data_IF_364954744423
#
_entry.id   IF_364954744423
#
_cell.length_a   1.000
_cell.length_b   1.000
_cell.length_c   1.000
_cell.angle_alpha   90.00
_cell.angle_beta   90.00
_cell.angle_gamma   90.00
#
_symmetry.space_group_name_H-M   'P 1'
#
loop_
_entity.id
_entity.type
_entity.pdbx_description
1 polymer ?
#
# COMPACT_ATOMS: atom_id res chain seq x y z
N UNK A 1 -44.06 3.13 15.56
CA UNK A 1 -43.87 3.87 16.69
C UNK A 1 -44.65 5.29 15.77
N UNK A 2 -44.14 6.06 16.80
CA UNK A 2 -44.52 7.70 16.52
C UNK A 2 -42.87 7.78 15.78
N UNK A 3 -43.11 8.86 14.99
CA UNK A 3 -41.48 9.27 14.26
C UNK A 3 -41.52 10.80 14.04
N UNK A 4 -40.94 11.19 13.81
CA UNK A 4 -40.31 12.44 13.40
C UNK A 4 -39.43 12.66 12.62
N UNK A 5 -39.67 13.25 11.08
CA UNK A 5 -38.99 13.61 10.29
C UNK A 5 -38.85 15.06 9.65
N UNK A 6 -38.12 15.70 9.55
CA UNK A 6 -37.52 16.87 9.36
C UNK A 6 -36.82 16.64 7.68
N UNK A 7 -37.51 17.22 6.29
CA UNK A 7 -36.37 16.93 5.29
C UNK A 7 -37.41 18.06 4.37
N UNK A 8 -36.65 18.42 3.50
CA UNK A 8 -36.24 19.42 2.60
C UNK A 8 -35.46 19.76 2.26
N UNK A 9 -34.90 20.97 1.00
CA UNK A 9 -34.24 21.95 0.91
C UNK A 9 -33.54 22.48 2.02
N UNK A 10 -32.16 22.63 2.27
CA UNK A 10 -31.91 22.80 3.69
C UNK A 10 -30.38 23.88 3.39
N UNK A 11 -30.35 24.85 3.80
CA UNK A 11 -29.21 25.71 3.80
C UNK A 11 -28.67 25.67 5.20
N UNK A 12 -27.65 25.17 5.21
CA UNK A 12 -26.77 25.52 6.80
C UNK A 12 -25.64 26.30 6.28
N UNK A 13 -25.70 26.98 7.82
CA UNK A 13 -24.40 28.02 7.66
C UNK A 13 -23.63 28.07 9.05
N UNK A 14 -22.50 27.86 9.26
CA UNK A 14 -21.96 27.72 10.89
C UNK A 14 -21.20 28.98 10.76
N UNK A 15 -21.09 30.26 10.81
CA UNK A 15 -20.55 31.19 10.96
C UNK A 15 -20.39 31.22 9.71
N UNK A 16 -18.70 31.61 9.47
CA UNK A 16 -17.67 31.78 8.51
C UNK A 16 -16.83 30.52 7.80
N UNK A 17 -17.22 29.46 8.48
CA UNK A 17 -16.36 28.08 8.75
C UNK A 17 -16.88 26.97 7.87
N UNK A 18 -18.51 26.91 7.80
CA UNK A 18 -19.18 25.68 7.26
C UNK A 18 -20.13 26.01 6.54
N UNK A 19 -20.35 25.97 5.61
CA UNK A 19 -21.25 26.22 4.37
C UNK A 19 -21.84 24.96 3.76
N UNK A 20 -23.29 24.53 3.75
CA UNK A 20 -23.46 23.68 2.63
C UNK A 20 -25.26 23.67 2.89
N UNK A 21 -25.15 23.52 1.22
CA UNK A 21 -26.67 23.64 0.62
C UNK A 21 -26.99 22.45 -0.20
N UNK A 22 -27.98 22.03 -0.41
CA UNK A 22 -28.65 20.47 -0.74
C UNK A 22 -29.94 20.12 -0.48
N UNK A 23 -30.33 18.69 -0.81
CA UNK A 23 -31.30 18.22 -0.01
C UNK A 23 -31.37 17.55 1.09
N UNK A 24 -31.68 17.27 2.01
CA UNK A 24 -31.48 16.79 3.37
C UNK A 24 -32.84 16.56 4.31
N UNK A 25 -32.33 14.84 4.76
CA UNK A 25 -33.22 14.59 6.01
C UNK A 25 -32.46 14.17 7.36
N UNK A 26 -33.32 14.53 8.23
CA UNK A 26 -33.30 14.13 10.07
C UNK A 26 -34.63 13.38 10.28
N UNK A 27 -34.47 11.85 10.62
CA UNK A 27 -35.24 11.11 10.93
C UNK A 27 -34.80 10.60 12.14
N UNK A 28 -35.99 10.64 13.24
CA UNK A 28 -36.16 9.33 14.57
C UNK A 28 -37.76 9.10 14.78
N UNK A 29 -37.06 7.87 14.70
CA UNK A 29 -37.55 6.64 14.76
C UNK A 29 -37.57 5.09 15.05
N UNK A 30 -38.29 4.58 16.18
CA UNK A 30 -38.02 2.93 16.59
C UNK A 30 -38.09 2.31 15.71
N UNK A 31 -36.92 1.25 15.09
CA UNK A 31 -37.44 0.44 13.88
C UNK A 31 -36.66 -1.14 14.55
N UNK A 32 -36.99 -1.91 13.43
CA UNK A 32 -36.64 -3.19 14.02
C UNK A 32 -35.09 -3.16 13.39
N UNK A 33 -34.01 -3.94 13.97
CA UNK A 33 -32.42 -3.60 13.58
C UNK A 33 -32.26 -4.94 13.64
N UNK A 34 -31.84 -5.44 12.71
CA UNK A 34 -30.83 -6.89 12.89
C UNK A 34 -29.32 -6.72 12.96
N UNK A 35 -28.88 -7.16 14.35
CA UNK A 35 -27.52 -7.06 14.51
C UNK A 35 -27.11 -8.45 14.67
N UNK A 36 -25.79 -8.92 13.88
CA UNK A 36 -24.85 -10.03 14.44
C UNK A 36 -23.68 -9.85 14.14
N UNK A 37 -23.13 -11.17 15.23
CA UNK A 37 -21.81 -11.20 15.43
C UNK A 37 -21.12 -12.12 13.89
N UNK A 38 -19.83 -12.23 14.63
CA UNK A 38 -19.05 -12.97 13.04
C UNK A 38 -19.64 -14.36 12.98
N UNK A 39 -20.01 -14.79 13.99
CA UNK A 39 -20.99 -16.92 14.19
C UNK A 39 -22.07 -16.77 13.15
N UNK A 40 -22.61 -14.92 12.79
CA UNK A 40 -24.17 -15.30 12.37
C UNK A 40 -25.02 -15.31 13.74
N UNK A 41 -24.84 -15.31 14.65
CA UNK A 41 -25.96 -15.18 15.92
C UNK A 41 -26.13 -13.78 16.40
N UNK A 42 -27.14 -13.93 16.87
CA UNK A 42 -27.90 -12.30 16.46
C UNK A 42 -29.20 -11.60 16.90
N UNK A 43 -29.48 -10.72 17.04
CA UNK A 43 -31.14 -10.48 17.30
C UNK A 43 -31.93 -9.11 16.60
N UNK A 44 -32.88 -9.60 16.80
CA UNK A 44 -33.68 -8.43 16.24
C UNK A 44 -34.27 -7.80 16.61
N UNK A 45 -34.27 -6.20 17.07
CA UNK A 45 -34.66 -5.61 18.21
C UNK A 45 -35.12 -3.96 18.18
N UNK A 46 -36.55 -3.70 18.23
CA UNK A 46 -36.63 -2.34 17.85
C UNK A 46 -36.02 -1.39 18.88
N UNK A 47 -34.90 -0.62 18.02
CA UNK A 47 -34.28 0.20 18.46
C UNK A 47 -34.00 1.59 18.53
N UNK A 48 -34.28 2.12 19.22
CA UNK A 48 -34.19 4.12 18.72
C UNK A 48 -33.33 4.42 17.49
N UNK A 49 -33.54 4.92 16.71
CA UNK A 49 -32.96 5.38 14.99
C UNK A 49 -32.99 6.49 14.95
N UNK A 50 -31.78 7.23 15.33
CA UNK A 50 -31.77 8.42 14.20
C UNK A 50 -30.65 8.22 13.18
N UNK A 51 -31.40 8.56 11.80
CA UNK A 51 -30.91 8.91 10.74
C UNK A 51 -30.56 10.08 10.25
N UNK A 52 -29.79 10.19 9.59
CA UNK A 52 -29.17 11.38 8.79
C UNK A 52 -28.66 11.25 7.38
N UNK A 53 -29.58 11.70 6.18
CA UNK A 53 -29.26 11.83 5.02
C UNK A 53 -29.12 12.80 4.40
N UNK A 54 -28.61 13.18 3.37
CA UNK A 54 -28.64 13.96 2.35
C UNK A 54 -27.49 13.45 1.20
N UNK A 55 -28.40 14.05 -0.04
CA UNK A 55 -28.32 14.18 -1.20
C UNK A 55 -28.20 15.39 -2.08
N UNK A 56 -26.91 15.33 -3.35
CA UNK A 56 -26.74 16.01 -3.60
C UNK A 56 -26.34 17.66 -3.43
N UNK A 57 -25.38 17.35 -2.08
CA UNK A 57 -24.87 18.57 -1.32
C UNK A 57 -23.84 19.05 -1.81
N UNK A 58 -23.97 20.90 -1.90
CA UNK A 58 -22.36 21.35 -2.08
C UNK A 58 -22.18 21.76 -0.23
N UNK A 59 -20.95 21.82 -0.05
CA UNK A 59 -20.46 21.97 1.21
C UNK A 59 -18.92 23.11 0.50
N UNK A 60 -18.47 24.02 2.41
CA UNK A 60 -17.58 24.39 1.55
C UNK A 60 -16.92 24.65 3.60
N UNK A 61 -15.64 24.02 4.01
CA UNK A 61 -15.69 23.91 4.95
C UNK A 61 -13.95 24.73 5.21
N UNK A 62 -13.72 25.82 5.75
CA UNK A 62 -12.64 27.05 5.59
C UNK A 62 -12.57 27.60 6.65
N UNK A 63 -12.12 28.87 5.83
CA UNK A 63 -12.42 30.26 6.46
C UNK A 63 -12.70 30.77 5.46
N UNK A 64 -13.41 32.24 6.00
CA UNK A 64 -13.82 33.58 5.21
C UNK A 64 -14.62 32.59 3.99
N UNK A 65 -15.75 32.01 4.16
CA UNK A 65 -16.43 31.12 3.39
C UNK A 65 -17.71 31.91 3.02
N UNK A 66 -18.47 31.69 2.08
CA UNK A 66 -18.58 30.10 1.19
C UNK A 66 -17.05 30.09 0.51
N UNK A 67 -17.27 29.35 -0.55
CA UNK A 67 -16.31 29.28 -1.76
C UNK A 67 -15.75 30.24 -2.55
N UNK A 68 -17.29 30.98 -2.79
CA UNK A 68 -16.62 32.38 -3.96
C UNK A 68 -16.65 33.36 -2.85
N UNK A 69 -16.51 33.34 -1.86
CA UNK A 69 -15.77 34.59 -1.04
C UNK A 69 -14.56 35.23 -1.23
N UNK A 70 -14.45 36.24 -1.32
CA UNK A 70 -12.91 36.63 -1.37
C UNK A 70 -11.79 36.81 -0.39
N UNK A 71 -11.32 35.77 -0.21
CA UNK A 71 -10.19 35.13 0.54
C UNK A 71 -10.50 33.79 1.11
N UNK A 72 -11.65 33.46 1.01
CA UNK A 72 -12.03 32.25 1.48
C UNK A 72 -10.71 31.05 0.90
N UNK A 73 -10.42 29.93 2.21
CA UNK A 73 -9.34 29.29 2.23
C UNK A 73 -10.20 28.16 3.19
N UNK A 74 -9.93 26.83 2.09
CA UNK A 74 -10.66 25.76 2.99
C UNK A 74 -10.96 24.41 1.39
N UNK A 75 -12.14 23.56 2.17
CA UNK A 75 -12.55 22.28 0.87
C UNK A 75 -13.71 22.87 0.27
N UNK A 76 -13.81 22.80 -1.03
CA UNK A 76 -14.84 22.95 -1.54
C UNK A 76 -15.13 22.11 -2.07
N UNK A 77 -16.42 21.17 -1.66
CA UNK A 77 -17.00 19.58 -1.78
C UNK A 77 -18.40 19.95 -2.88
N UNK A 78 -18.40 19.19 -3.92
CA UNK A 78 -20.03 18.93 -4.57
C UNK A 78 -20.30 17.50 -4.79
N UNK A 79 -21.38 17.19 -5.02
CA UNK A 79 -22.26 16.41 -5.27
C UNK A 79 -21.75 15.04 -3.83
N UNK A 80 -21.60 15.50 -3.08
CA UNK A 80 -21.80 14.68 -1.31
C UNK A 80 -23.19 14.59 -1.46
N UNK A 81 -23.15 13.15 -1.32
CA UNK A 81 -24.77 12.11 -0.84
C UNK A 81 -23.53 11.44 0.72
N UNK A 82 -24.95 11.14 1.79
CA UNK A 82 -24.28 11.35 2.95
C UNK A 82 -25.81 10.13 3.44
N UNK A 83 -25.48 9.14 3.67
CA UNK A 83 -26.50 8.53 4.93
C UNK A 83 -26.17 7.85 5.79
N UNK A 84 -26.44 8.05 6.77
CA UNK A 84 -26.20 7.55 7.90
C UNK A 84 -27.31 7.23 9.44
N UNK A 85 -26.90 6.43 9.45
CA UNK A 85 -28.20 5.60 10.96
C UNK A 85 -27.21 5.53 12.25
N UNK A 86 -27.72 6.03 13.38
CA UNK A 86 -27.33 5.98 14.73
C UNK A 86 -28.42 5.01 15.39
N UNK A 87 -28.22 4.01 16.08
CA UNK A 87 -28.89 2.67 16.64
C UNK A 87 -28.56 2.67 17.89
N UNK A 88 -29.76 3.21 18.87
CA UNK A 88 -29.55 2.43 20.00
C UNK A 88 -30.29 1.35 20.85
N UNK A 89 -29.77 0.61 21.17
CA UNK A 89 -30.46 -0.57 21.88
C UNK A 89 -31.01 -0.21 23.19
N UNK A 90 -32.49 -0.50 23.28
CA UNK A 90 -33.56 -0.02 24.63
C UNK A 90 -32.88 -0.96 25.70
N UNK A 91 -32.51 -2.54 25.41
CA UNK A 91 -32.04 -3.74 26.22
C UNK A 91 -31.07 -3.91 26.80
N UNK A 92 -29.67 -3.35 25.71
CA UNK A 92 -28.30 -3.84 26.32
C UNK A 92 -27.38 -2.25 25.98
N UNK A 93 -26.36 -2.18 26.67
CA UNK A 93 -25.38 -1.09 27.15
C UNK A 93 -24.83 -0.69 25.55
N UNK A 94 -25.85 -1.11 24.30
CA UNK A 94 -24.93 -0.86 22.79
C UNK A 94 -25.11 0.11 21.93
N UNK A 95 -24.32 0.89 20.85
CA UNK A 95 -24.99 1.94 20.23
C UNK A 95 -24.68 1.00 18.81
N UNK A 96 -25.05 1.86 17.85
CA UNK A 96 -23.74 1.05 16.53
C UNK A 96 -23.98 2.88 15.50
N UNK A 97 -23.01 2.38 14.91
CA UNK A 97 -23.36 3.55 13.52
C UNK A 97 -22.82 2.87 12.23
N UNK A 98 -23.40 3.62 11.39
CA UNK A 98 -23.52 2.83 10.12
C UNK A 98 -24.04 4.26 9.13
N UNK A 99 -23.15 4.28 8.25
CA UNK A 99 -22.82 5.57 7.28
C UNK A 99 -22.29 5.22 5.73
N UNK A 100 -22.58 5.75 4.98
CA UNK A 100 -22.30 5.41 3.72
C UNK A 100 -21.98 6.68 3.19
N UNK A 101 -20.88 7.48 2.97
CA UNK A 101 -20.96 8.52 2.13
C UNK A 101 -20.36 8.28 0.87
N UNK A 102 -20.36 9.35 -0.15
CA UNK A 102 -19.79 9.56 -2.12
C UNK A 102 -20.03 10.77 -1.87
N UNK A 103 -18.50 11.01 -2.48
CA UNK A 103 -18.70 12.70 -2.66
C UNK A 103 -18.20 12.44 -3.88
N UNK A 104 -18.46 13.52 -4.88
CA UNK A 104 -18.35 13.43 -6.54
C UNK A 104 -17.03 14.08 -6.90
N UNK A 105 -16.38 15.10 -6.13
CA UNK A 105 -14.98 16.18 -5.98
C UNK A 105 -15.19 17.05 -4.98
N UNK A 106 -14.04 16.70 -4.18
CA UNK A 106 -13.27 17.55 -3.25
C UNK A 106 -12.32 18.97 -3.41
N UNK A 107 -12.18 19.76 -3.44
CA UNK A 107 -11.11 20.83 -3.76
C UNK A 107 -10.88 21.85 -2.53
N UNK A 108 -8.96 21.44 -2.38
CA UNK A 108 -8.56 22.85 -1.39
C UNK A 108 -8.51 23.92 -2.05
N UNK A 109 -8.84 24.99 -2.07
CA UNK A 109 -9.23 26.54 -2.17
C UNK A 109 -8.41 27.82 -1.81
N UNK A 110 -8.13 28.24 -2.04
CA UNK A 110 -7.48 29.73 -1.57
C UNK A 110 -5.71 29.75 -1.33
N UNK A 111 -5.30 28.65 -1.90
CA UNK A 111 -3.73 28.86 -1.79
C UNK A 111 -3.16 28.75 -3.72
N UNK A 112 -2.38 29.95 -4.21
CA UNK A 112 -2.26 29.34 -5.67
C UNK A 112 -1.09 27.90 -5.49
N UNK A 113 -0.04 28.11 -5.08
CA UNK A 113 0.76 26.94 -5.31
C UNK A 113 0.21 25.51 -4.46
N UNK A 114 -0.78 25.56 -4.27
CA UNK A 114 -1.60 24.18 -3.75
C UNK A 114 -2.83 23.51 -4.79
N UNK A 115 -2.33 22.47 -4.90
CA UNK A 115 -3.43 21.49 -5.72
C UNK A 115 -3.76 20.93 -4.70
N UNK A 116 -4.60 20.55 -4.05
CA UNK A 116 -5.37 19.02 -3.48
C UNK A 116 -6.60 18.81 -3.55
N UNK A 117 -6.73 18.38 -4.37
CA UNK A 117 -8.03 17.75 -4.81
C UNK A 117 -8.15 15.83 -4.50
N UNK A 118 -9.41 15.79 -4.59
CA UNK A 118 -9.62 14.46 -4.26
C UNK A 118 -11.10 14.64 -5.62
N UNK A 119 -11.56 13.31 -5.86
CA UNK A 119 -12.55 12.57 -6.91
C UNK A 119 -13.32 11.08 -6.12
N UNK A 120 -14.37 10.50 -6.75
CA UNK A 120 -14.70 9.42 -6.55
C UNK A 120 -14.70 8.87 -4.75
N UNK A 121 -14.70 9.92 -3.73
CA UNK A 121 -14.10 9.87 -2.33
C UNK A 121 -15.51 8.95 -1.68
N UNK A 122 -15.10 7.83 -1.30
CA UNK A 122 -16.19 6.81 -0.57
C UNK A 122 -16.00 6.71 0.68
N UNK A 123 -17.02 6.64 1.92
CA UNK A 123 -16.81 6.06 3.14
C UNK A 123 -17.68 5.34 3.30
N UNK A 124 -17.49 4.16 4.17
CA UNK A 124 -18.37 3.42 4.72
C UNK A 124 -18.12 3.25 6.18
N UNK A 125 -18.66 2.86 6.81
CA UNK A 125 -18.83 2.69 8.47
C UNK A 125 -19.70 2.01 8.91
N UNK A 126 -19.28 0.83 9.26
CA UNK A 126 -20.45 -0.84 10.11
C UNK A 126 -19.48 -0.37 11.37
N UNK A 127 -19.56 0.48 12.52
CA UNK A 127 -19.48 -0.03 14.12
C UNK A 127 -20.46 -0.33 15.09
N UNK A 128 -20.05 -1.18 16.49
CA UNK A 128 -20.49 -0.81 17.53
C UNK A 128 -19.98 -0.39 18.56
N UNK A 129 -20.66 -0.05 19.45
CA UNK A 129 -19.67 0.60 20.86
C UNK A 129 -20.53 -0.21 22.00
N UNK A 130 -19.67 -1.00 22.76
CA UNK A 130 -20.16 -2.06 23.58
C UNK A 130 -20.13 -3.46 23.14
N UNK A 131 -20.19 -3.74 22.21
CA UNK A 131 -20.46 -5.17 21.77
C UNK A 131 -19.20 -5.64 20.58
N UNK A 132 -19.18 -7.00 20.64
CA UNK A 132 -18.88 -7.18 19.16
C UNK A 132 -19.91 -7.70 17.98
N UNK A 133 -21.17 -7.96 17.96
CA UNK A 133 -22.10 -8.22 17.20
C UNK A 133 -22.04 -6.56 16.34
N UNK A 134 -22.64 -6.58 15.06
CA UNK A 134 -22.45 -5.26 14.12
C UNK A 134 -23.97 -5.50 13.56
N UNK A 135 -24.56 -4.25 12.94
CA UNK A 135 -25.99 -4.29 12.12
C UNK A 135 -25.24 -5.22 10.74
N UNK A 136 -26.54 -5.99 10.63
CA UNK A 136 -26.53 -6.61 9.32
C UNK A 136 -27.90 -6.39 8.24
N UNK A 137 -27.73 -5.32 7.31
CA UNK A 137 -28.54 -4.71 6.12
C UNK A 137 -28.13 -5.49 5.17
N UNK A 138 -27.32 -6.42 4.73
CA UNK A 138 -26.93 -7.47 3.83
C UNK A 138 -28.43 -7.66 3.06
N UNK A 139 -29.08 -8.46 3.23
CA UNK A 139 -30.90 -8.98 2.63
C UNK A 139 -31.45 -7.88 2.39
N UNK A 140 -31.90 -6.90 3.95
CA UNK A 140 -32.68 -6.23 3.64
C UNK A 140 -32.15 -4.53 3.93
N UNK A 141 -31.53 -3.98 2.93
CA UNK A 141 -31.24 -2.89 2.80
C UNK A 141 -31.86 -1.24 3.78
N UNK A 142 -31.10 -1.17 4.69
CA UNK A 142 -31.19 -0.07 5.55
C UNK A 142 -31.39 1.19 4.56
N UNK A 143 -32.83 1.48 4.15
CA UNK A 143 -32.75 2.67 3.45
C UNK A 143 -32.98 3.80 4.23
N UNK A 144 -31.95 4.67 4.01
CA UNK A 144 -31.96 6.44 4.63
C UNK A 144 -32.50 7.28 3.82
N UNK A 145 -33.39 8.10 3.95
CA UNK A 145 -33.80 9.21 3.51
C UNK A 145 -32.76 10.54 3.03
N UNK A 146 -32.30 10.74 2.29
CA UNK A 146 -31.57 11.72 1.68
C UNK A 146 -32.15 12.58 1.51
N UNK A 147 -33.42 13.21 1.37
CA UNK A 147 -34.40 14.40 1.27
C UNK A 147 -35.18 14.46 0.11
N UNK A 148 -36.10 15.18 0.45
CA UNK A 148 -36.95 14.84 -1.43
C UNK A 148 -37.44 14.01 -1.87
N UNK A 149 -36.77 12.71 -1.65
CA UNK A 149 -37.24 11.40 -1.93
C UNK A 149 -36.06 10.79 -2.75
N UNK A 150 -34.24 11.37 -2.55
CA UNK A 150 -33.46 10.82 -2.51
C UNK A 150 -33.24 9.63 -1.28
N UNK A 151 -32.55 8.40 -1.52
CA UNK A 151 -32.46 7.00 -0.71
C UNK A 151 -31.10 6.83 -0.64
N UNK A 152 -30.66 6.42 0.48
CA UNK A 152 -29.00 5.88 0.54
C UNK A 152 -29.37 4.48 1.54
N UNK A 153 -28.73 3.26 0.33
CA UNK A 153 -28.64 2.00 1.43
C UNK A 153 -27.88 1.83 2.37
N UNK A 154 -27.90 1.41 3.96
CA UNK A 154 -26.84 0.68 4.10
C UNK A 154 -27.24 -0.82 3.81
N UNK A 155 -26.30 -1.37 3.60
CA UNK A 155 -26.04 -3.14 3.10
C UNK A 155 -25.19 -3.72 3.65
N UNK A 156 -24.62 -3.53 4.93
CA UNK A 156 -23.64 -4.43 5.75
C UNK A 156 -23.73 -5.66 6.00
N UNK A 157 -22.94 -6.56 5.89
CA UNK A 157 -22.57 -7.96 5.98
C UNK A 157 -21.87 -8.45 7.24
N UNK A 158 -22.63 -9.23 8.40
CA UNK A 158 -22.03 -9.11 9.37
C UNK A 158 -20.93 -9.76 9.50
N UNK A 159 -20.29 -10.56 8.50
CA UNK A 159 -19.31 -11.33 8.16
C UNK A 159 -18.06 -10.06 8.35
N UNK A 160 -18.00 -9.12 7.72
CA UNK A 160 -17.03 -8.48 7.94
C UNK A 160 -16.43 -7.43 9.24
N UNK A 161 -17.63 -7.96 10.14
CA UNK A 161 -17.70 -7.41 11.73
C UNK A 161 -17.12 -6.02 11.76
N UNK A 162 -16.34 -5.06 12.40
CA UNK A 162 -16.46 -3.70 12.52
C UNK A 162 -15.69 -2.85 11.23
N UNK A 163 -16.73 -2.60 10.70
CA UNK A 163 -15.87 -1.67 8.96
C UNK A 163 -15.68 -0.43 9.44
N UNK A 164 -14.63 0.49 8.89
CA UNK A 164 -13.95 1.81 8.46
C UNK A 164 -13.62 1.59 6.88
N UNK A 165 -14.10 1.66 5.68
CA UNK A 165 -13.51 1.89 4.38
C UNK A 165 -13.49 3.20 3.93
N UNK A 166 -12.17 4.22 3.77
CA UNK A 166 -12.19 5.04 3.10
C UNK A 166 -11.64 5.34 1.62
N UNK A 167 -12.00 5.29 0.50
CA UNK A 167 -10.94 5.60 -0.71
C UNK A 167 -11.63 6.86 -1.50
N UNK A 168 -10.43 6.76 -2.81
CA UNK A 168 -11.24 7.86 -3.70
C UNK A 168 -9.13 7.97 -4.47
N UNK A 169 -9.87 8.74 -5.72
CA UNK A 169 -8.27 9.45 -6.78
C UNK A 169 -8.03 10.60 -5.90
N UNK A 170 -6.57 10.63 -5.92
CA UNK A 170 -6.49 12.08 -5.16
C UNK A 170 -5.15 12.74 -5.89
N UNK A 171 -5.60 13.43 -6.04
CA UNK A 171 -4.12 14.55 -6.88
C UNK A 171 -3.75 15.43 -5.56
N UNK A 172 -1.99 15.65 -5.26
CA UNK A 172 -1.90 16.66 -4.92
C UNK A 172 -0.88 17.42 -5.60
N UNK A 173 -0.52 19.17 -5.40
CA UNK A 173 0.65 19.47 -6.45
C UNK A 173 1.23 20.61 -4.58
N UNK A 174 2.35 20.97 -4.94
CA UNK A 174 2.47 21.09 -4.36
C UNK A 174 3.70 22.17 -5.46
N UNK A 175 3.73 23.79 -5.41
CA UNK A 175 4.30 24.52 -6.47
C UNK A 175 4.49 23.48 -7.82
N UNK A 176 6.19 23.29 -7.93
CA UNK A 176 6.58 22.75 -9.14
C UNK A 176 7.30 21.12 -8.76
N UNK A 177 7.11 21.40 -7.21
CA UNK A 177 8.16 20.57 -6.72
C UNK A 177 7.34 19.22 -6.01
N UNK A 178 6.36 18.43 -6.02
CA UNK A 178 5.80 17.44 -5.43
C UNK A 178 4.66 17.69 -6.40
N UNK A 179 4.31 16.32 -7.22
CA UNK A 179 2.91 16.29 -7.82
C UNK A 179 2.59 14.42 -7.50
N UNK A 180 1.75 14.07 -6.72
CA UNK A 180 0.82 13.10 -6.71
C UNK A 180 -0.60 12.35 -7.72
N UNK A 181 -0.22 11.66 -8.07
CA UNK A 181 -2.05 10.91 -8.22
C UNK A 181 -2.14 9.74 -8.49
N UNK A 182 -3.12 9.45 -7.90
CA UNK A 182 -3.56 8.00 -8.01
C UNK A 182 -4.57 7.70 -7.20
N UNK A 183 -5.54 6.17 -7.39
CA UNK A 183 -6.31 6.08 -6.22
C UNK A 183 -5.75 5.25 -4.81
N UNK A 184 -6.48 6.06 -4.08
CA UNK A 184 -5.60 5.32 -2.77
C UNK A 184 -6.94 5.16 -1.23
N UNK A 185 -6.83 3.85 -0.77
CA UNK A 185 -7.95 3.73 -0.27
C UNK A 185 -7.87 3.17 1.36
N UNK A 186 -8.22 2.76 2.41
CA UNK A 186 -7.90 2.23 3.69
C UNK A 186 -8.89 1.80 3.53
N UNK A 187 -8.99 0.37 4.13
CA UNK A 187 -10.65 -0.23 4.83
C UNK A 187 -9.73 -0.91 5.98
N UNK A 188 -10.34 -1.02 7.16
CA UNK A 188 -10.46 -2.20 8.78
C UNK A 188 -12.01 -3.13 8.49
N UNK A 189 -11.71 -4.33 8.22
CA UNK A 189 -12.64 -5.59 8.41
C UNK A 189 -12.15 -6.84 9.37
N UNK A 190 -12.95 -7.69 9.15
CA UNK A 190 -12.76 -8.90 9.64
C UNK A 190 -12.67 -9.93 8.71
N UNK A 191 -11.87 -10.82 8.76
CA UNK A 191 -11.49 -11.69 7.30
C UNK A 191 -10.89 -13.21 8.38
N UNK A 192 -11.10 -13.81 7.52
CA UNK A 192 -10.99 -15.42 7.84
C UNK A 192 -9.45 -15.56 7.11
N UNK A 193 -8.39 -16.27 7.88
CA UNK A 193 -7.21 -16.15 7.13
C UNK A 193 -6.60 -17.68 7.55
N UNK A 194 -5.70 -18.12 6.38
CA UNK A 194 -4.81 -19.18 6.60
C UNK A 194 -3.40 -18.72 7.23
N UNK A 195 -3.49 -19.92 7.78
CA UNK A 195 -1.92 -20.00 8.28
C UNK A 195 -0.89 -21.00 7.87
N UNK A 196 0.29 -21.04 7.66
CA UNK A 196 1.28 -22.11 8.28
C UNK A 196 1.09 -23.23 8.48
N UNK A 197 0.86 -23.27 9.32
CA UNK A 197 0.27 -24.63 10.83
C UNK A 197 -0.91 -25.31 9.69
N UNK A 198 -1.55 -24.60 9.19
CA UNK A 198 -2.77 -25.13 8.46
C UNK A 198 -3.95 -25.10 9.27
N UNK A 199 -4.07 -24.06 10.25
CA UNK A 199 -4.85 -23.18 11.11
C UNK A 199 -5.42 -22.32 10.37
N UNK A 200 -6.95 -21.67 10.83
CA UNK A 200 -7.48 -20.56 10.46
C UNK A 200 -8.18 -20.31 11.28
N UNK A 201 -7.60 -18.56 11.19
CA UNK A 201 -7.59 -17.84 12.22
C UNK A 201 -8.98 -16.21 11.36
N UNK A 202 -9.68 -16.08 12.45
CA UNK A 202 -10.68 -14.86 12.15
C UNK A 202 -9.61 -13.21 12.59
N UNK A 203 -9.25 -12.85 11.87
CA UNK A 203 -8.76 -11.63 12.18
C UNK A 203 -9.54 -10.42 11.64
N UNK A 204 -9.23 -8.97 12.69
CA UNK A 204 -9.06 -7.83 12.32
C UNK A 204 -8.06 -7.32 11.41
N UNK A 205 -7.99 -7.16 9.82
CA UNK A 205 -7.25 -6.79 9.04
C UNK A 205 -7.32 -5.28 8.85
N UNK A 206 -6.08 -4.67 8.64
CA UNK A 206 -6.31 -3.25 8.45
C UNK A 206 -5.24 -3.46 7.00
N UNK A 207 -5.83 -2.94 6.11
CA UNK A 207 -5.61 -2.41 4.81
C UNK A 207 -5.17 -1.41 3.98
N UNK A 208 -4.03 -1.20 3.28
CA UNK A 208 -3.98 0.15 2.36
C UNK A 208 -3.44 -0.82 1.17
N UNK A 209 -4.15 0.41 0.50
CA UNK A 209 -3.73 0.05 -1.35
C UNK A 209 -3.69 1.61 -1.73
N UNK A 210 -2.93 1.42 -2.79
CA UNK A 210 -2.64 2.45 -3.86
C UNK A 210 -3.26 1.66 -5.33
N UNK A 211 -3.72 2.68 -5.92
CA UNK A 211 -4.04 2.18 -7.61
C UNK A 211 -3.18 2.60 -8.32
N UNK A 212 -2.70 3.02 -9.52
CA UNK A 212 -1.85 3.37 -10.44
C UNK A 212 -1.50 4.61 -10.11
N UNK A 213 -0.80 4.83 -8.72
CA UNK A 213 -0.08 6.24 -8.19
C UNK A 213 1.37 6.61 -8.86
N UNK A 214 1.48 7.59 -9.37
CA UNK A 214 2.24 8.04 -9.86
C UNK A 214 2.66 9.42 -9.07
N UNK A 215 3.64 9.27 -8.92
CA UNK A 215 4.71 10.48 -8.18
C UNK A 215 5.44 11.35 -8.48
N UNK A 216 6.23 12.53 -8.24
CA UNK A 216 7.60 13.25 -8.75
C UNK A 216 7.63 13.84 -7.70
N UNK A 217 8.95 14.01 -6.97
CA UNK A 217 9.65 15.14 -6.52
C UNK A 217 11.07 15.37 -6.98
N UNK A 218 11.07 16.93 -7.09
CA UNK A 218 11.93 17.81 -7.34
C UNK A 218 12.09 18.98 -7.34
N UNK A 219 12.35 19.76 -8.66
CA UNK A 219 12.07 21.20 -9.38
C UNK A 219 11.76 21.34 -10.52
N UNK A 220 10.63 22.08 -11.04
CA UNK A 220 10.16 22.62 -12.41
C UNK A 220 9.47 21.42 -13.19
N UNK A 221 8.72 19.88 -12.42
CA UNK A 221 8.01 19.01 -11.99
C UNK A 221 6.74 19.61 -13.12
N UNK A 222 5.89 18.81 -13.41
CA UNK A 222 5.82 17.01 -13.06
C UNK A 222 6.85 16.36 -13.96
N UNK A 223 7.20 15.46 -13.82
CA UNK A 223 8.12 14.50 -14.59
C UNK A 223 8.53 14.16 -15.78
N UNK A 224 7.07 15.23 -16.34
CA UNK A 224 7.41 14.96 -18.32
C UNK A 224 7.39 16.31 -18.66
N UNK A 225 8.24 17.36 -17.99
CA UNK A 225 8.56 18.56 -18.50
C UNK A 225 10.29 18.74 -18.50
N UNK A 226 10.54 19.22 -19.42
CA UNK A 226 11.50 19.22 -20.34
C UNK A 226 12.68 20.05 -18.96
N UNK A 227 12.10 20.75 -18.16
CA UNK A 227 13.62 21.32 -17.23
C UNK A 227 13.35 20.54 -15.97
N UNK A 228 12.40 19.64 -15.67
CA UNK A 228 12.45 18.58 -14.32
C UNK A 228 13.46 18.21 -14.07
N UNK A 229 13.79 18.19 -12.47
CA UNK A 229 14.97 17.57 -12.17
C UNK A 229 14.51 16.82 -10.62
N UNK A 230 14.50 15.63 -10.51
CA UNK A 230 13.58 15.05 -9.70
C UNK A 230 13.60 13.67 -9.65
N UNK A 231 13.17 13.07 -8.84
CA UNK A 231 12.66 11.52 -8.92
C UNK A 231 11.09 11.50 -9.20
N UNK A 232 10.75 10.32 -9.76
CA UNK A 232 9.57 9.67 -10.42
C UNK A 232 8.98 8.42 -9.74
N UNK A 233 7.87 7.81 -9.88
CA UNK A 233 7.45 6.72 -9.71
C UNK A 233 6.37 6.59 -10.86
N UNK A 234 5.91 5.87 -11.32
CA UNK A 234 5.22 5.64 -11.94
C UNK A 234 4.26 3.96 -11.70
N UNK A 235 2.67 4.55 -12.12
CA UNK A 235 2.07 3.68 -12.28
C UNK A 235 2.24 2.54 -11.38
N UNK A 236 1.91 2.83 -9.82
CA UNK A 236 2.37 1.62 -9.14
C UNK A 236 1.07 1.32 -8.21
N UNK A 237 1.02 0.02 -8.11
CA UNK A 237 -0.03 -0.47 -7.36
C UNK A 237 0.37 -1.53 -6.12
N UNK A 238 0.03 -1.39 -5.18
CA UNK A 238 0.41 -1.75 -4.07
C UNK A 238 -0.90 -2.09 -3.30
N UNK A 239 -0.79 -3.32 -2.22
CA UNK A 239 -1.93 -3.65 -1.17
C UNK A 239 -0.87 -4.26 0.18
N UNK A 240 -1.01 -3.53 1.40
CA UNK A 240 -0.24 -3.46 2.31
C UNK A 240 -1.64 -4.15 3.58
N UNK A 241 -1.34 -5.65 3.84
CA UNK A 241 -2.60 -5.71 4.84
C UNK A 241 -1.56 -5.44 6.20
N UNK A 242 -2.21 -5.57 7.60
CA UNK A 242 -1.50 -5.65 8.54
C UNK A 242 -3.22 -6.65 9.10
N UNK A 243 -2.51 -7.55 9.95
CA UNK A 243 -3.77 -8.07 10.48
C UNK A 243 -3.52 -8.44 12.37
N UNK A 244 -3.94 -8.17 12.92
CA UNK A 244 -4.18 -9.41 14.53
C UNK A 244 -5.50 -10.13 14.53
N UNK A 245 -5.45 -11.13 15.01
CA UNK A 245 -6.48 -11.92 15.71
C UNK A 245 -7.71 -11.40 16.14
N UNK A 246 -9.05 -11.71 15.84
CA UNK A 246 -10.26 -10.97 16.61
C UNK A 246 -10.60 -11.62 17.45
N UNK A 247 -9.88 -12.22 18.54
CA UNK A 247 -9.35 -12.81 19.76
C UNK A 247 -8.68 -11.65 20.90
N UNK A 248 -8.58 -11.55 21.55
CA UNK A 248 -7.32 -10.44 22.16
C UNK A 248 -6.34 -10.74 23.02
N UNK A 249 -6.97 -12.14 23.20
CA UNK A 249 -5.72 -12.80 24.24
C UNK A 249 -4.94 -13.32 23.17
N UNK A 250 -5.19 -13.51 22.22
CA UNK A 250 -3.65 -13.86 21.18
C UNK A 250 -3.26 -12.87 20.52
N UNK A 251 -2.24 -12.67 20.72
CA UNK A 251 -1.18 -11.56 20.61
C UNK A 251 -0.55 -11.71 19.43
N UNK A 252 -0.46 -12.95 18.53
CA UNK A 252 0.10 -12.79 17.18
C UNK A 252 -0.71 -11.66 16.22
N UNK A 253 0.57 -11.20 15.08
CA UNK A 253 0.28 -10.33 14.21
C UNK A 253 0.99 -10.85 12.83
N UNK A 254 0.32 -10.45 11.76
CA UNK A 254 0.57 -10.46 10.53
C UNK A 254 0.62 -9.22 9.82
N UNK A 255 1.94 -9.34 8.95
CA UNK A 255 1.91 -8.09 8.00
C UNK A 255 2.49 -9.03 6.62
N UNK A 256 1.77 -8.61 5.58
CA UNK A 256 1.69 -8.76 4.21
C UNK A 256 1.96 -7.64 3.17
N UNK A 257 2.77 -7.47 2.17
CA UNK A 257 2.64 -6.68 0.99
C UNK A 257 2.92 -7.15 -0.27
N UNK A 258 2.06 -6.77 -0.77
CA UNK A 258 2.50 -6.64 -2.43
C UNK A 258 2.76 -5.50 -3.31
N UNK A 259 3.60 -5.00 -3.69
CA UNK A 259 3.82 -3.51 -4.44
C UNK A 259 4.37 -4.38 -5.78
N UNK A 260 4.08 -3.64 -6.89
CA UNK A 260 4.49 -3.48 -8.15
C UNK A 260 4.57 -1.89 -8.62
N UNK A 261 5.45 -1.53 -9.73
CA UNK A 261 6.18 -0.60 -10.11
C UNK A 261 6.40 -0.24 -11.52
N UNK A 262 5.60 0.09 -13.06
CA UNK A 262 6.32 0.29 -13.85
C UNK A 262 7.74 0.76 -13.91
N UNK A 263 7.87 1.93 -13.46
CA UNK A 263 9.18 2.35 -13.23
C UNK A 263 9.56 3.29 -11.97
N UNK A 264 10.78 3.78 -11.44
CA UNK A 264 11.26 4.79 -10.65
C UNK A 264 12.57 5.22 -11.01
N UNK A 265 12.47 5.99 -11.41
CA UNK A 265 13.73 7.01 -12.09
C UNK A 265 14.27 8.65 -11.30
N UNK A 266 14.93 8.79 -12.23
CA UNK A 266 15.80 10.32 -11.72
C UNK A 266 15.14 10.64 -13.13
N UNK A 267 14.66 12.16 -12.98
CA UNK A 267 14.91 13.08 -14.11
C UNK A 267 15.37 14.20 -13.80
N UNK A 268 16.28 14.44 -14.74
CA UNK A 268 17.11 15.58 -14.84
C UNK A 268 17.81 15.35 -16.58
N UNK A 269 19.31 15.75 -16.25
CA UNK A 269 20.03 15.59 -17.48
C UNK A 269 20.31 14.50 -18.44
N UNK A 270 20.47 15.49 -19.63
CA UNK A 270 20.82 13.79 -20.86
C UNK A 270 21.74 13.02 -20.56
N UNK A 271 22.97 13.28 -19.44
CA UNK A 271 24.04 13.08 -19.31
C UNK A 271 24.02 11.91 -18.10
N UNK A 272 22.68 11.73 -17.26
CA UNK A 272 22.69 10.99 -16.14
C UNK A 272 21.25 10.44 -16.52
N UNK A 273 21.35 8.79 -16.38
CA UNK A 273 19.90 7.86 -16.24
C UNK A 273 20.26 7.07 -14.74
N UNK A 274 19.49 6.96 -14.03
CA UNK A 274 19.05 6.27 -13.17
C UNK A 274 17.61 5.74 -13.29
N UNK A 275 16.89 4.28 -13.73
CA UNK A 275 15.95 3.87 -13.34
C UNK A 275 15.80 2.50 -12.99
N UNK A 276 14.68 2.38 -12.68
CA UNK A 276 14.25 0.98 -12.49
C UNK A 276 13.21 0.58 -12.85
N UNK A 277 13.04 -0.52 -13.52
CA UNK A 277 12.03 -1.05 -14.27
C UNK A 277 11.49 -1.86 -13.67
N UNK A 278 10.26 -2.96 -13.81
CA UNK A 278 9.46 -3.95 -13.42
C UNK A 278 9.40 -4.13 -12.02
N UNK A 279 9.74 -3.26 -10.81
CA UNK A 279 10.01 -3.44 -9.81
C UNK A 279 8.75 -3.83 -8.92
N UNK A 280 9.37 -4.90 -8.00
CA UNK A 280 8.29 -5.66 -7.49
C UNK A 280 8.76 -6.06 -6.01
N UNK A 281 8.11 -5.68 -5.22
CA UNK A 281 8.11 -5.67 -3.69
C UNK A 281 7.26 -6.92 -2.92
N UNK A 282 7.34 -7.81 -2.16
CA UNK A 282 6.62 -8.89 -1.68
C UNK A 282 7.26 -9.11 -0.02
N UNK A 283 6.19 -9.34 1.12
CA UNK A 283 6.61 -9.39 2.42
C UNK A 283 5.44 -10.05 2.88
N UNK A 284 5.69 -11.47 3.99
CA UNK A 284 5.34 -11.83 4.46
C UNK A 284 5.95 -12.15 5.86
N UNK A 285 5.57 -11.58 7.21
CA UNK A 285 5.83 -11.12 7.87
C UNK A 285 5.24 -12.00 9.31
N UNK A 286 5.13 -12.25 10.32
CA UNK A 286 4.50 -12.90 12.00
C UNK A 286 5.12 -12.08 12.95
N UNK A 287 4.58 -11.87 13.79
CA UNK A 287 4.83 -11.48 14.80
C UNK A 287 4.30 -12.42 16.43
N UNK A 288 4.82 -12.38 17.45
CA UNK A 288 4.38 -13.51 18.13
C UNK A 288 4.53 -14.77 17.94
N UNK A 289 5.09 -15.55 16.67
CA UNK A 289 4.40 -16.51 16.30
C UNK A 289 6.11 -16.99 15.05
N UNK A 290 6.26 -18.04 15.17
CA UNK A 290 6.68 -18.66 13.63
C UNK A 290 5.80 -18.57 12.15
N UNK A 291 4.85 -19.07 12.78
CA UNK A 291 3.52 -19.38 11.53
C UNK A 291 3.05 -17.84 10.74
N UNK A 292 3.29 -18.00 9.44
CA UNK A 292 2.78 -17.14 8.26
C UNK A 292 1.47 -16.79 7.89
N UNK A 293 1.14 -16.19 7.15
CA UNK A 293 0.00 -16.55 6.20
C UNK A 293 0.24 -17.31 5.32
N UNK A 294 -0.17 -17.95 4.58
CA UNK A 294 -0.84 -19.07 3.89
C UNK A 294 -1.59 -19.04 2.47
N UNK A 295 -1.17 -18.51 1.49
CA UNK A 295 -2.07 -18.07 0.18
C UNK A 295 -1.56 -19.00 -1.11
N UNK A 296 -1.20 -20.25 -0.84
CA UNK A 296 -0.54 -21.16 -1.68
C UNK A 296 -2.33 -21.89 -2.42
N UNK A 297 -3.15 -21.68 -1.01
CA UNK A 297 -4.60 -22.63 -1.80
C UNK A 297 -5.72 -21.86 -1.88
N UNK A 298 -5.49 -20.54 -1.54
CA UNK A 298 -6.51 -19.29 -1.04
C UNK A 298 -6.20 -18.60 -1.55
N UNK A 299 -5.76 -18.25 -2.83
CA UNK A 299 -5.67 -16.63 -3.41
C UNK A 299 -6.37 -15.39 -2.61
N UNK A 300 -5.78 -14.52 -2.47
CA UNK A 300 -6.15 -13.68 -1.99
C UNK A 300 -6.47 -12.18 -3.16
N UNK A 301 -7.16 -12.19 -3.53
CA UNK A 301 -7.09 -10.73 -4.85
C UNK A 301 -7.70 -9.68 -3.96
N UNK A 302 -6.94 -8.33 -3.71
CA UNK A 302 -7.50 -6.93 -3.45
C UNK A 302 -7.45 -6.32 -4.95
N UNK A 303 -8.73 -5.32 -4.81
CA UNK A 303 -8.88 -4.43 -5.48
C UNK A 303 -8.09 -3.02 -4.91
N UNK A 304 -7.08 -2.70 -5.97
CA UNK A 304 -6.28 -1.27 -5.95
C UNK A 304 -7.22 -0.01 -6.44
N UNK A 305 -7.37 -0.43 -7.62
CA UNK A 305 -8.39 0.88 -8.13
C UNK A 305 -9.38 0.20 -9.07
N UNK A 306 -10.22 0.71 -10.29
CA UNK A 306 -11.18 0.56 -10.88
C UNK A 306 -11.33 -1.00 -11.93
N UNK A 307 -9.94 -0.95 -12.45
CA UNK A 307 -9.04 -1.73 -13.14
C UNK A 307 -8.39 -2.65 -12.48
N UNK A 308 -7.65 -2.13 -11.17
CA UNK A 308 -6.06 -2.93 -11.36
C UNK A 308 -6.73 -4.23 -9.81
N UNK A 309 -5.82 -5.04 -9.24
CA UNK A 309 -6.26 -5.28 -8.14
C UNK A 309 -4.69 -5.96 -7.90
N UNK A 310 -4.40 -6.23 -6.77
CA UNK A 310 -3.20 -7.08 -6.15
C UNK A 310 -3.47 -8.40 -5.68
N UNK A 311 -2.33 -9.03 -6.27
CA UNK A 311 -2.89 -11.08 -5.92
C UNK A 311 -2.04 -11.40 -4.57
N UNK A 312 -2.17 -12.05 -3.71
CA UNK A 312 -1.31 -12.55 -2.89
C UNK A 312 -1.93 -13.92 -2.85
N UNK A 313 -0.29 -14.79 -3.32
CA UNK A 313 -0.34 -16.46 -3.54
C UNK A 313 1.12 -16.51 -3.07
N UNK A 314 1.45 -16.39 -1.69
CA UNK A 314 2.83 -16.63 -0.94
C UNK A 314 2.68 -18.04 -0.48
N UNK A 315 3.16 -18.82 -0.44
CA UNK A 315 3.07 -20.27 -0.07
C UNK A 315 4.05 -20.16 1.41
N UNK A 316 2.76 -20.89 2.52
CA UNK A 316 3.20 -20.27 3.76
C UNK A 316 4.74 -21.16 4.32
N UNK A 317 4.82 -22.02 3.71
CA UNK A 317 6.10 -22.83 3.93
C UNK A 317 7.24 -21.82 3.46
N UNK A 318 7.21 -21.09 2.84
CA UNK A 318 8.56 -19.95 2.56
C UNK A 318 9.19 -19.17 3.80
N UNK A 319 8.14 -19.57 4.98
CA UNK A 319 8.43 -18.46 6.65
C UNK A 319 8.25 -17.31 6.04
N UNK A 320 9.44 -16.67 7.01
CA UNK A 320 8.76 -14.82 6.91
C UNK A 320 9.68 -14.76 5.89
N UNK A 321 9.11 -13.70 4.74
CA UNK A 321 10.29 -13.23 4.00
C UNK A 321 9.84 -11.46 3.27
N UNK A 322 11.11 -11.02 3.17
CA UNK A 322 11.08 -9.61 2.51
C UNK A 322 11.82 -9.85 1.12
N UNK A 323 11.52 -9.97 -0.14
CA UNK A 323 11.62 -9.65 -1.02
C UNK A 323 11.55 -8.51 -2.28
N UNK A 324 12.74 -7.28 -3.46
CA UNK A 324 12.53 -6.94 -3.81
C UNK A 324 13.22 -7.16 -5.01
N UNK A 325 12.91 -6.99 -6.24
CA UNK A 325 13.75 -7.47 -7.47
C UNK A 325 13.09 -5.88 -8.73
N UNK A 326 14.13 -5.79 -9.50
CA UNK A 326 13.85 -5.15 -11.04
C UNK A 326 15.09 -5.42 -11.97
N UNK A 327 14.90 -4.26 -13.19
CA UNK A 327 15.78 -4.31 -13.73
C UNK A 327 16.69 -2.90 -13.60
N UNK A 328 17.20 -2.79 -13.45
CA UNK A 328 18.25 -1.68 -13.14
C UNK A 328 18.98 -0.83 -14.48
N UNK A 329 19.38 0.04 -14.25
CA UNK A 329 19.72 0.80 -15.51
C UNK A 329 20.49 2.28 -14.72
N UNK A 330 21.82 2.49 -14.94
CA UNK A 330 22.37 3.47 -14.58
C UNK A 330 23.83 4.13 -15.28
N UNK A 331 23.28 5.66 -15.93
CA UNK A 331 24.27 5.33 -17.45
C UNK A 331 24.78 7.27 -16.45
N UNK A 332 26.15 7.31 -16.43
CA UNK A 332 26.27 8.68 -16.50
C UNK A 332 27.44 9.17 -17.66
N UNK A 333 27.08 10.06 -18.45
CA UNK A 333 27.52 10.69 -19.52
C UNK A 333 27.65 9.04 -20.47
N UNK A 334 28.50 9.51 -21.09
CA UNK A 334 29.14 8.07 -21.81
C UNK A 334 30.49 7.09 -20.88
N UNK A 335 30.49 7.46 -19.66
CA UNK A 335 31.58 6.90 -18.75
C UNK A 335 31.36 6.09 -17.65
N UNK A 336 30.44 5.71 -17.56
CA UNK A 336 29.22 4.92 -16.94
C UNK A 336 28.20 4.26 -16.99
N UNK A 337 28.24 2.87 -17.26
CA UNK A 337 26.90 2.55 -17.60
C UNK A 337 27.20 1.65 -16.62
N UNK A 338 26.24 0.33 -16.15
CA UNK A 338 25.36 -0.47 -15.67
C UNK A 338 24.08 -0.85 -15.85
N UNK A 339 23.52 -2.05 -16.51
CA UNK A 339 22.34 -2.70 -16.75
C UNK A 339 22.34 -3.66 -16.41
N UNK A 340 21.40 -4.31 -15.76
CA UNK A 340 20.69 -5.87 -15.56
C UNK A 340 19.92 -5.96 -14.61
N UNK A 341 19.33 -7.15 -14.38
CA UNK A 341 18.33 -7.63 -13.14
C UNK A 341 19.13 -7.82 -11.85
N UNK A 342 18.19 -7.12 -10.68
CA UNK A 342 18.66 -7.10 -9.25
C UNK A 342 17.55 -7.56 -8.03
N UNK A 343 18.22 -8.51 -7.24
CA UNK A 343 17.31 -9.21 -6.48
C UNK A 343 17.93 -8.89 -5.30
N UNK A 344 16.94 -7.90 -3.94
CA UNK A 344 17.24 -8.53 -2.61
C UNK A 344 16.18 -9.60 -2.11
N UNK A 345 16.44 -10.40 -1.01
CA UNK A 345 16.11 -11.29 -0.23
C UNK A 345 16.34 -11.04 1.21
N UNK A 346 15.10 -11.39 1.88
CA UNK A 346 15.74 -11.55 3.33
C UNK A 346 14.74 -12.52 4.06
N UNK A 347 15.07 -13.50 4.39
CA UNK A 347 14.49 -14.45 5.24
C UNK A 347 15.05 -15.34 6.33
N UNK A 348 14.79 -16.33 6.85
CA UNK A 348 14.56 -17.02 8.15
C UNK A 348 15.18 -18.67 7.36
N UNK A 349 16.67 -19.28 7.62
CA UNK A 349 16.83 -20.49 7.12
C UNK A 349 18.04 -20.82 8.16
N UNK A 350 17.57 -22.14 8.08
CA UNK A 350 18.44 -23.38 8.65
C UNK A 350 19.68 -23.33 7.79
N UNK A 351 20.63 -23.16 7.87
CA UNK A 351 22.24 -23.24 7.02
C UNK A 351 22.49 -24.54 7.35
N UNK A 352 23.68 -25.24 7.05
CA UNK A 352 24.62 -26.34 7.06
C UNK A 352 25.59 -25.80 7.41
N UNK A 353 26.74 -25.78 8.75
CA UNK A 353 28.08 -25.40 8.80
C UNK A 353 28.81 -26.50 8.17
N UNK A 354 30.30 -25.86 7.76
CA UNK A 354 31.33 -27.20 7.42
C UNK A 354 31.62 -28.20 8.39
N UNK A 355 31.43 -27.83 9.91
CA UNK A 355 31.90 -29.26 10.88
C UNK A 355 30.20 -30.22 10.93
N UNK A 356 29.27 -29.49 10.10
CA UNK A 356 28.18 -30.61 10.08
C UNK A 356 27.26 -29.67 10.87
N UNK A 357 27.53 -28.90 11.44
CA UNK A 357 26.14 -28.62 12.74
C UNK A 357 25.03 -27.62 11.30
N UNK A 358 24.04 -27.70 12.22
CA UNK A 358 22.89 -26.81 11.59
C UNK A 358 22.72 -25.62 12.75
N UNK A 359 22.41 -24.31 11.54
CA UNK A 359 21.73 -23.61 12.74
C UNK A 359 21.44 -22.53 12.16
N UNK A 360 20.21 -21.93 12.38
CA UNK A 360 19.04 -21.27 11.59
C UNK A 360 19.76 -19.28 11.73
N UNK A 361 19.69 -19.11 10.93
CA UNK A 361 20.00 -17.71 10.20
C UNK A 361 19.00 -16.89 9.79
N UNK A 362 19.05 -15.42 10.35
CA UNK A 362 18.52 -14.28 9.37
C UNK A 362 19.29 -14.13 7.99
N UNK A 363 18.66 -14.58 6.90
CA UNK A 363 19.91 -14.46 6.00
C UNK A 363 19.33 -12.95 4.99
N UNK A 364 20.64 -12.97 4.18
CA UNK A 364 19.99 -11.77 3.71
C UNK A 364 21.09 -11.66 2.50
N UNK A 365 19.90 -11.87 1.20
CA UNK A 365 20.33 -12.64 -0.09
C UNK A 365 20.42 -10.95 -0.91
N UNK A 366 21.69 -10.38 -1.44
CA UNK A 366 21.85 -10.14 -2.87
C UNK A 366 22.06 -10.59 -4.13
N UNK A 367 20.85 -10.72 -5.02
CA UNK A 367 21.53 -11.13 -6.31
C UNK A 367 21.84 -9.73 -7.29
N UNK A 368 22.25 -10.31 -8.28
CA UNK A 368 22.25 -9.26 -9.59
C UNK A 368 22.26 -10.44 -11.07
N UNK A 369 22.01 -10.53 -11.99
CA UNK A 369 22.01 -11.51 -13.30
C UNK A 369 22.15 -10.79 -14.34
N UNK A 370 22.66 -10.71 -15.60
CA UNK A 370 22.70 -10.60 -17.12
C UNK A 370 23.51 -9.23 -16.91
N UNK A 371 24.23 -8.81 -15.52
CA UNK A 371 24.83 -7.46 -15.81
C UNK A 371 26.00 -6.73 -16.49
N UNK A 372 25.62 -6.48 -17.22
CA UNK A 372 26.74 -5.78 -17.71
C UNK A 372 27.00 -4.33 -17.36
N UNK A 373 28.45 -3.90 -17.46
CA UNK A 373 29.02 -2.61 -16.74
C UNK A 373 30.30 -2.07 -17.76
N UNK A 374 30.23 -0.84 -18.05
CA UNK A 374 31.52 0.13 -18.52
C UNK A 374 31.74 1.08 -17.28
N UNK A 375 32.78 1.28 -16.97
CA UNK A 375 33.30 2.69 -16.63
C UNK A 375 34.71 2.92 -17.41
N UNK A 376 34.69 4.12 -18.22
CA UNK A 376 35.70 4.51 -18.98
C UNK A 376 35.23 5.92 -19.78
N UNK A 377 36.37 6.03 -20.65
CA UNK A 377 35.93 6.87 -21.71
C UNK A 377 35.76 6.22 -23.00
N UNK A 378 34.39 6.10 -23.55
CA UNK A 378 34.07 5.50 -25.08
C UNK A 378 34.59 6.70 -26.02
N UNK A 379 34.39 6.08 -26.87
CA UNK A 379 35.52 6.56 -28.96
C UNK A 379 34.15 6.35 -29.00
N UNK A 380 34.21 6.97 -30.41
CA UNK A 380 33.50 6.93 -31.90
C UNK A 380 32.63 5.38 -32.21
N UNK A 381 33.60 4.75 -31.80
CA UNK A 381 33.13 3.36 -32.24
C UNK A 381 34.04 2.25 -31.07
N UNK A 382 33.19 1.04 -30.45
CA UNK A 382 33.39 0.43 -29.46
C UNK A 382 35.18 0.00 -29.01
N UNK A 383 35.78 -0.06 -30.77
CA UNK A 383 36.96 -0.24 -30.54
C UNK A 383 37.56 0.63 -30.34
N UNK A 384 37.67 1.64 -30.32
CA UNK A 384 37.86 3.28 -29.24
C UNK A 384 38.14 3.17 -27.77
N UNK A 385 37.28 1.84 -27.33
CA UNK A 385 36.90 2.49 -25.72
C UNK A 385 38.12 2.26 -24.69
N UNK A 386 37.98 2.92 -23.90
CA UNK A 386 38.86 3.26 -22.99
C UNK A 386 38.71 2.95 -21.56
N UNK A 387 38.56 1.58 -21.24
CA UNK A 387 37.87 1.31 -19.28
C UNK A 387 37.69 0.11 -19.31
N UNK A 388 37.18 -0.26 -18.34
CA UNK A 388 36.92 -1.43 -17.81
C UNK A 388 35.55 -1.61 -18.18
N UNK A 389 35.87 -2.96 -18.41
CA UNK A 389 34.37 -3.48 -19.08
C UNK A 389 33.81 -4.96 -18.00
N UNK A 390 32.69 -5.33 -17.76
CA UNK A 390 31.85 -6.65 -17.35
C UNK A 390 30.72 -7.03 -18.14
N UNK A 391 30.82 -8.31 -18.96
CA UNK A 391 29.79 -8.63 -19.60
C UNK A 391 29.13 -9.74 -18.82
N UNK A 392 27.73 -10.21 -18.82
CA UNK A 392 26.61 -11.10 -18.44
C UNK A 392 27.50 -11.65 -16.77
N UNK A 393 27.21 -10.57 -16.27
CA UNK A 393 27.67 -11.17 -14.97
C UNK A 393 26.59 -11.12 -13.94
N UNK A 394 26.86 -12.48 -13.39
CA UNK A 394 25.77 -13.01 -12.58
C UNK A 394 26.57 -12.79 -11.00
N UNK A 395 25.57 -12.70 -10.07
CA UNK A 395 26.08 -12.34 -8.74
C UNK A 395 25.25 -13.10 -7.87
N UNK A 396 25.64 -13.62 -6.76
CA UNK A 396 24.89 -13.91 -5.46
C UNK A 396 25.87 -14.05 -4.49
N UNK A 397 25.26 -12.68 -3.58
CA UNK A 397 25.90 -12.83 -1.97
C UNK A 397 25.08 -12.72 -1.36
N UNK A 398 25.67 -13.65 -0.20
CA UNK A 398 24.32 -14.44 0.79
C UNK A 398 25.44 -13.63 2.55
N UNK A 399 24.44 -12.53 3.48
CA UNK A 399 25.44 -12.01 4.30
C UNK A 399 24.14 -12.93 5.30
N UNK A 400 24.60 -14.08 6.36
CA UNK A 400 24.15 -14.60 6.99
C UNK A 400 24.24 -14.53 8.44
N UNK A 401 23.44 -14.05 9.68
CA UNK A 401 23.46 -13.75 11.10
C UNK A 401 23.18 -14.78 11.73
N UNK A 402 22.97 -15.48 12.94
CA UNK A 402 22.57 -16.27 13.98
C UNK A 402 21.50 -15.67 14.14
N UNK A 403 20.59 -16.60 14.43
CA UNK A 403 19.24 -15.91 15.26
C UNK A 403 19.03 -16.09 16.75
N UNK A 404 20.17 -17.01 17.36
CA UNK A 404 20.59 -16.74 18.76
C UNK A 404 21.32 -15.32 18.77
N UNK A 405 20.95 -14.49 19.43
CA UNK A 405 21.71 -13.19 19.57
C UNK A 405 23.00 -13.38 20.95
N UNK A 406 23.24 -14.27 21.07
CA UNK A 406 24.39 -14.46 21.89
C UNK A 406 25.56 -14.92 20.96
N UNK A 407 25.32 -15.79 19.69
CA UNK A 407 26.68 -16.13 18.71
C UNK A 407 26.43 -14.86 18.06
N UNK A 408 27.81 -14.21 17.93
CA UNK A 408 28.49 -13.49 17.27
C UNK A 408 28.82 -13.64 16.09
N UNK A 409 29.12 -14.70 15.60
CA UNK A 409 29.47 -15.38 14.22
C UNK A 409 28.55 -14.84 13.12
N UNK A 410 29.33 -13.93 12.01
CA UNK A 410 28.37 -13.76 10.74
C UNK A 410 29.18 -14.37 9.29
N UNK A 411 28.41 -15.15 8.37
CA UNK A 411 28.88 -15.73 7.54
C UNK A 411 28.67 -14.81 6.32
N UNK A 412 29.65 -14.85 5.38
CA UNK A 412 29.49 -14.28 4.37
C UNK A 412 29.89 -15.19 2.89
N UNK A 413 28.67 -15.25 2.06
CA UNK A 413 29.20 -16.24 0.96
C UNK A 413 29.13 -15.42 -0.23
N UNK A 414 29.52 -15.79 -1.15
CA UNK A 414 29.57 -15.08 -2.27
C UNK A 414 30.06 -15.91 -3.70
N UNK A 415 29.03 -16.22 -4.48
CA UNK A 415 29.52 -16.73 -5.67
C UNK A 415 29.11 -15.93 -7.03
N UNK A 416 30.02 -15.39 -7.36
CA UNK A 416 30.25 -14.82 -8.80
C UNK A 416 30.98 -15.40 -9.77
N UNK A 417 30.07 -15.19 -11.58
CA UNK A 417 30.70 -15.14 -12.73
C UNK A 417 30.25 -14.08 -13.43
N UNK A 418 31.76 -13.95 -14.15
CA UNK A 418 31.28 -12.95 -15.10
C UNK A 418 31.93 -13.09 -16.70
N UNK A 419 30.89 -13.25 -17.93
CA UNK A 419 31.76 -13.99 -19.01
C UNK A 419 32.86 -13.24 -19.52
N UNK A 420 32.45 -11.94 -19.19
CA UNK A 420 34.24 -11.21 -20.13
C UNK A 420 34.22 -10.32 -18.80
N UNK A 421 35.31 -10.43 -18.38
CA UNK A 421 35.95 -8.91 -17.28
C UNK A 421 36.93 -8.20 -18.35
N UNK A 422 37.57 -7.16 -18.36
CA UNK A 422 38.59 -6.93 -18.55
C UNK A 422 38.89 -5.06 -18.85
N UNK A 423 40.21 -4.90 -19.22
CA UNK A 423 40.72 -3.35 -19.36
C UNK A 423 40.20 -3.39 -20.82
N UNK A 424 39.31 -2.87 -21.25
CA UNK A 424 39.63 -2.43 -22.78
C UNK A 424 40.29 -0.84 -23.13
N UNK A 425 41.33 -1.05 -24.16
CA UNK A 425 41.99 -0.02 -24.19
C UNK A 425 42.95 -0.48 -25.76
N UNK A 426 43.76 0.82 -26.29
CA UNK A 426 44.42 0.33 -27.61
C UNK A 426 45.33 -0.68 -27.40
N UNK A 427 46.50 -1.19 -28.16
CA UNK A 427 47.19 -1.49 -28.50
C UNK A 427 48.35 -1.63 -27.61
N UNK A 428 48.26 -0.81 -27.14
CA UNK A 428 49.40 -1.05 -25.76
C UNK A 428 49.46 -1.67 -24.90
N UNK A 429 47.84 -1.43 -24.37
CA UNK A 429 47.91 -2.61 -22.80
C UNK A 429 45.90 -2.96 -23.72
N UNK A 430 46.34 -4.32 -23.16
CA UNK A 430 44.96 -5.36 -22.98
C UNK A 430 45.17 -6.11 -21.76
N UNK A 431 44.06 -6.24 -21.57
CA UNK A 431 43.57 -6.89 -20.58
C UNK A 431 42.41 -8.02 -20.09
N UNK A 432 41.94 -8.98 -20.76
CA UNK A 432 41.00 -9.34 -20.77
C UNK A 432 41.10 -10.79 -19.91
N UNK A 433 39.69 -11.44 -19.26
CA UNK A 433 39.62 -12.33 -18.33
C UNK A 433 38.37 -12.83 -19.15
N UNK A 434 38.06 -14.32 -19.39
CA UNK A 434 36.80 -14.66 -19.66
C UNK A 434 36.56 -15.92 -18.73
N UNK A 435 35.22 -16.22 -18.57
CA UNK A 435 34.21 -17.28 -17.73
C UNK A 435 35.14 -16.77 -16.35
N UNK A 436 35.48 -15.73 -15.84
CA UNK A 436 35.94 -15.18 -14.50
C UNK A 436 34.68 -15.88 -13.40
N UNK A 437 35.30 -16.67 -12.72
CA UNK A 437 34.37 -17.43 -11.48
C UNK A 437 34.78 -16.53 -10.06
N UNK A 438 34.40 -16.38 -9.48
CA UNK A 438 34.71 -15.66 -7.88
C UNK A 438 34.18 -16.02 -6.69
N UNK A 439 34.38 -16.91 -5.73
CA UNK A 439 33.80 -17.76 -4.46
C UNK A 439 34.75 -16.88 -3.75
N UNK A 440 33.63 -16.75 -2.86
CA UNK A 440 34.16 -16.28 -1.30
C UNK A 440 33.51 -16.99 -0.17
N UNK A 441 33.91 -17.75 0.57
CA UNK A 441 33.36 -18.18 1.83
C UNK A 441 34.05 -18.01 3.38
N UNK A 442 32.96 -16.95 3.73
CA UNK A 442 34.05 -16.77 5.42
C UNK A 442 33.00 -16.31 6.40
N UNK A 443 34.21 -16.53 7.75
CA UNK A 443 33.19 -16.03 8.96
C UNK A 443 34.29 -15.15 10.02
N UNK A 444 33.41 -14.11 10.48
CA UNK A 444 33.91 -13.36 11.34
C UNK A 444 35.14 -13.40 12.26
N UNK A 445 34.69 -14.82 12.66
CA UNK A 445 35.31 -15.62 13.90
C UNK A 445 35.13 -16.90 13.77
N UNK A 446 36.51 -17.60 14.03
CA UNK A 446 37.06 -19.11 13.64
C UNK A 446 36.97 -19.22 12.77
N UNK A 447 36.62 -20.86 12.28
CA UNK A 447 36.86 -21.52 10.89
C UNK A 447 36.17 -22.43 10.74
N UNK A 448 34.91 -22.23 11.09
CA UNK A 448 33.39 -23.01 10.88
C UNK A 448 32.89 -21.87 9.70
N UNK A 449 32.62 -22.45 8.15
CA UNK A 449 31.79 -21.23 7.13
C UNK A 449 30.54 -22.13 6.90
N UNK A 450 29.90 -21.24 6.42
CA UNK A 450 28.77 -22.30 6.04
C UNK A 450 28.86 -22.82 4.66
N UNK A 451 28.30 -23.79 4.32
CA UNK A 451 28.45 -25.20 3.85
C UNK A 451 27.79 -24.89 2.44
#
# INVERSE_FOLDING_TARGET
GAFMIFDGHMNLSVMDYFFTEGDMAVEFRTRPVDTRNLDGDGVIEDMEVMTIGASDLFAFAGVNGPQDSEGAIGFALSNVNIGMAFMQSPTRDTKYLSLKAMVGDASFIGVDDLTLSASNLFVAINKSFGSDDVVHFAEAPFMINAGLGGMIPLDYHFSMGQVLRTEGDITIQIGDSVYMDGHIAFETRAQEMFISDGSQVQTNMMLFTAGDLSMFFGANGPADQDEAFGFSLANTNMALMIMKPTDTEDNRSWTALNAVSDGIGFVGPDNLNISADNLMIRMNMAENTEDVLDFSKHIFEIPVSQDASMRFDFHGANGEFIEARGDLNVSIGNNIEISGAFAFEQYIRAIKLSDQSIIETNFFGFSAMGVNAFAGIRGNDPSEDIGFTLSDVSLALALMKPTDSEDTRNWTSLKAHAGEAGFVGSDIFNLTASEMDIFLNQVNEGDVVAH
#
